data_IF_058480962487
#
_entry.id   IF_058480962487
#
_cell.length_a   1.000
_cell.length_b   1.000
_cell.length_c   1.000
_cell.angle_alpha   90.00
_cell.angle_beta   90.00
_cell.angle_gamma   90.00
#
_symmetry.space_group_name_H-M   'P 1'
#
loop_
_entity.id
_entity.type
_entity.pdbx_description
1 polymer ?
#
# COMPACT_ATOMS: atom_id res chain seq x y z
N UNK A 1 -18.18 12.20 -1.65
CA UNK A 1 -18.14 11.06 -3.15
C UNK A 1 -16.23 10.83 -3.28
N UNK A 2 -15.54 10.72 -1.91
CA UNK A 2 -14.37 10.69 -1.93
C UNK A 2 -14.56 8.78 -2.43
N UNK A 3 -15.06 7.53 -1.97
CA UNK A 3 -15.60 6.71 -2.08
C UNK A 3 -15.84 6.15 -3.11
N UNK A 4 -16.16 6.68 -3.92
CA UNK A 4 -16.58 6.30 -5.17
C UNK A 4 -15.45 6.36 -6.30
N UNK A 5 -14.45 7.14 -6.28
CA UNK A 5 -13.69 7.27 -7.01
C UNK A 5 -12.24 6.49 -6.49
N UNK A 6 -12.16 5.97 -5.38
CA UNK A 6 -11.23 4.85 -4.78
C UNK A 6 -11.65 3.50 -5.00
N UNK A 7 -12.91 3.09 -5.04
CA UNK A 7 -13.21 2.02 -5.70
C UNK A 7 -12.14 1.07 -6.73
N UNK A 8 -12.26 1.69 -7.40
CA UNK A 8 -11.33 1.11 -8.52
C UNK A 8 -9.64 0.94 -8.29
N UNK A 9 -9.24 2.01 -7.50
CA UNK A 9 -7.77 2.03 -7.34
C UNK A 9 -7.52 0.98 -5.76
N UNK A 10 -8.29 1.13 -4.62
CA UNK A 10 -8.18 0.53 -3.37
C UNK A 10 -8.81 -1.07 -3.24
N UNK A 11 -9.41 -1.21 -4.32
CA UNK A 11 -10.47 -2.46 -4.43
C UNK A 11 -11.04 -2.85 -3.72
N UNK A 12 -11.76 -2.04 -3.05
CA UNK A 12 -12.95 -2.46 -1.59
C UNK A 12 -13.80 -3.39 -1.95
N UNK A 13 -14.09 -3.56 -3.16
CA UNK A 13 -15.63 -4.52 -3.75
C UNK A 13 -14.15 -6.10 -3.94
N UNK A 14 -13.13 -6.09 -3.83
CA UNK A 14 -12.94 -7.49 -3.80
C UNK A 14 -12.37 -7.57 -2.47
N UNK A 15 -11.78 -6.74 -1.54
CA UNK A 15 -11.15 -7.05 0.12
C UNK A 15 -12.51 -6.96 1.06
N UNK A 16 -13.69 -6.45 0.70
CA UNK A 16 -15.10 -6.78 0.95
C UNK A 16 -16.15 -7.98 1.05
N UNK A 17 -15.47 -8.74 -0.27
CA UNK A 17 -16.02 -10.09 -0.84
C UNK A 17 -15.32 -10.92 -0.10
N UNK A 18 -14.13 -10.92 0.24
CA UNK A 18 -13.32 -11.81 0.86
C UNK A 18 -14.05 -12.55 1.80
N UNK A 19 -15.25 -11.88 2.87
CA UNK A 19 -15.64 -12.76 3.93
C UNK A 19 -16.77 -13.32 2.96
N UNK A 20 -17.55 -13.14 1.65
CA UNK A 20 -18.41 -13.84 1.52
C UNK A 20 -17.64 -14.87 0.91
N UNK A 21 -16.76 -14.77 0.25
CA UNK A 21 -15.96 -16.15 -0.19
C UNK A 21 -16.32 -17.91 1.02
N UNK A 22 -15.80 -17.56 2.02
CA UNK A 22 -16.05 -18.78 3.32
C UNK A 22 -17.58 -19.00 2.91
N UNK A 23 -18.26 -18.19 2.89
CA UNK A 23 -19.49 -18.55 3.23
C UNK A 23 -20.46 -19.02 2.34
N UNK A 24 -19.94 -18.54 1.23
CA UNK A 24 -20.04 -19.86 -0.40
C UNK A 24 -19.81 -20.93 -1.09
N UNK A 25 -18.23 -20.45 0.07
CA UNK A 25 -17.61 -22.28 -0.15
C UNK A 25 -17.98 -23.29 0.88
N UNK A 26 -18.68 -22.91 2.00
CA UNK A 26 -19.95 -23.51 2.98
C UNK A 26 -20.88 -24.29 2.31
N UNK A 27 -21.71 -22.85 2.07
CA UNK A 27 -22.52 -23.32 0.82
C UNK A 27 -22.66 -24.41 -0.07
N UNK A 28 -21.89 -24.24 -0.93
CA UNK A 28 -21.73 -25.10 -2.26
C UNK A 28 -21.10 -26.41 -1.49
N UNK A 29 -20.61 -26.39 -0.18
CA UNK A 29 -19.98 -28.15 0.17
C UNK A 29 -21.14 -28.53 0.99
N UNK A 30 -21.52 -27.51 1.41
CA UNK A 30 -23.65 -28.61 1.81
C UNK A 30 -24.60 -28.73 0.97
N UNK A 31 -24.38 -28.14 -0.39
CA UNK A 31 -25.36 -28.09 -1.18
C UNK A 31 -25.12 -29.79 -1.72
N UNK A 32 -23.36 -29.75 -2.29
CA UNK A 32 -23.15 -30.79 -2.60
C UNK A 32 -23.21 -31.89 -2.07
N UNK A 33 -23.08 -31.92 -0.59
CA UNK A 33 -23.12 -33.06 0.56
C UNK A 33 -24.58 -33.68 0.32
N UNK A 34 -25.86 -32.56 -0.37
CA UNK A 34 -27.44 -33.14 -0.48
C UNK A 34 -26.94 -34.27 -1.34
N UNK A 35 -26.11 -34.02 -1.87
CA UNK A 35 -26.01 -35.02 -3.95
C UNK A 35 -25.61 -36.48 -2.82
N UNK A 36 -27.03 -37.19 -3.39
CA UNK A 36 -27.03 -38.72 -2.90
C UNK A 36 -25.73 -39.22 -3.64
N UNK A 37 -24.97 -38.76 -4.85
CA UNK A 37 -23.28 -39.54 -5.44
C UNK A 37 -22.59 -38.67 -5.19
N UNK A 38 -21.38 -39.46 -4.36
CA UNK A 38 -20.32 -38.99 -4.17
C UNK A 38 -19.27 -38.41 -4.45
N UNK A 39 -19.62 -39.52 -5.88
CA UNK A 39 -18.64 -39.40 -7.29
C UNK A 39 -18.98 -38.02 -7.56
N UNK A 40 -20.06 -37.62 -7.93
CA UNK A 40 -20.87 -36.46 -8.59
C UNK A 40 -20.20 -35.41 -7.28
N UNK A 41 -20.13 -35.20 -6.23
CA UNK A 41 -19.72 -34.32 -5.15
C UNK A 41 -18.51 -33.98 -5.56
N UNK A 42 -17.13 -35.19 -5.36
CA UNK A 42 -15.89 -35.27 -5.77
C UNK A 42 -15.50 -34.34 -6.86
N UNK A 43 -16.08 -34.82 -7.69
CA UNK A 43 -15.71 -34.39 -9.18
C UNK A 43 -15.95 -32.83 -9.04
N UNK A 44 -17.22 -31.75 -8.87
CA UNK A 44 -17.20 -30.87 -8.60
C UNK A 44 -16.33 -29.92 -7.29
N UNK A 45 -16.21 -30.56 -6.68
CA UNK A 45 -15.04 -30.42 -5.65
C UNK A 45 -13.63 -29.97 -6.32
N UNK A 46 -13.43 -30.81 -6.94
CA UNK A 46 -12.14 -31.05 -8.15
C UNK A 46 -12.59 -29.64 -9.05
N UNK A 47 -13.40 -29.75 -9.54
CA UNK A 47 -13.79 -28.61 -10.54
C UNK A 47 -13.31 -27.32 -10.02
N UNK A 48 -14.07 -27.21 -8.62
CA UNK A 48 -13.95 -25.81 -8.22
C UNK A 48 -13.17 -25.32 -7.87
N UNK A 49 -12.41 -26.36 -6.85
CA UNK A 49 -10.76 -26.01 -7.03
C UNK A 49 -9.66 -26.01 -7.93
N UNK A 50 -9.92 -26.28 -9.40
CA UNK A 50 -8.88 -26.43 -9.87
C UNK A 50 -9.11 -25.27 -10.94
N UNK A 51 -10.39 -24.99 -10.82
CA UNK A 51 -10.72 -23.18 -11.09
C UNK A 51 -10.29 -22.35 -10.43
N UNK A 52 -10.98 -22.18 -9.35
CA UNK A 52 -10.22 -21.14 -8.42
C UNK A 52 -8.57 -21.12 -8.46
N UNK A 53 -7.99 -22.24 -8.47
CA UNK A 53 -6.84 -22.44 -8.52
C UNK A 53 -6.15 -21.86 -9.85
N UNK A 54 -6.70 -22.18 -11.02
CA UNK A 54 -6.38 -21.31 -12.58
C UNK A 54 -6.48 -20.07 -12.58
N UNK A 55 -8.22 -19.58 -11.93
CA UNK A 55 -8.38 -17.79 -11.89
C UNK A 55 -7.17 -17.21 -10.85
N UNK A 56 -6.79 -17.59 -9.66
CA UNK A 56 -6.09 -17.08 -9.27
C UNK A 56 -4.34 -16.79 -9.44
N UNK A 57 -3.94 -17.97 -10.29
CA UNK A 57 -2.58 -18.14 -10.81
C UNK A 57 -2.68 -17.17 -12.57
N UNK A 58 -3.58 -16.48 -13.01
CA UNK A 58 -4.02 -16.18 -13.63
C UNK A 58 -4.49 -14.79 -13.96
N UNK A 59 -4.78 -14.11 -12.30
CA UNK A 59 -5.33 -13.17 -12.37
C UNK A 59 -4.36 -12.26 -12.78
N UNK A 60 -4.65 -10.84 -13.05
CA UNK A 60 -3.71 -9.50 -13.54
C UNK A 60 -3.38 -9.08 -12.51
N UNK A 61 -3.84 -8.71 -11.24
CA UNK A 61 -3.41 -8.49 -10.03
C UNK A 61 -2.35 -9.39 -9.08
N UNK A 62 -2.02 -10.76 -9.70
CA UNK A 62 -1.58 -11.08 -8.93
C UNK A 62 0.18 -10.74 -8.83
N UNK A 63 0.40 -10.45 -9.19
CA UNK A 63 2.18 -9.27 -9.05
C UNK A 63 1.72 -8.41 -8.14
N UNK A 64 0.75 -7.35 -8.24
CA UNK A 64 0.54 -6.49 -6.92
C UNK A 64 0.70 -7.30 -5.65
N UNK A 65 -0.52 -8.33 -5.82
CA UNK A 65 -0.95 -9.11 -4.43
C UNK A 65 0.21 -9.66 -3.72
N UNK A 66 0.82 -10.93 -4.30
CA UNK A 66 1.82 -11.31 -3.75
C UNK A 66 3.36 -10.48 -3.59
N UNK A 67 3.34 -9.22 -4.31
CA UNK A 67 4.44 -8.25 -3.99
C UNK A 67 3.99 -7.36 -2.87
N UNK A 68 2.77 -7.23 -2.30
CA UNK A 68 2.29 -6.09 -1.46
C UNK A 68 3.33 -6.22 -0.39
N UNK A 69 3.21 -6.93 0.70
CA UNK A 69 4.63 -7.23 1.18
C UNK A 69 6.25 -6.28 0.91
N UNK A 70 7.00 -7.16 0.05
CA UNK A 70 7.88 -6.23 -0.56
C UNK A 70 7.84 -4.84 -0.49
N UNK A 71 6.84 -4.52 -1.51
CA UNK A 71 6.38 -3.31 -1.78
C UNK A 71 6.50 -2.08 -0.63
N UNK A 72 5.45 -3.05 0.33
CA UNK A 72 5.35 -1.52 1.50
C UNK A 72 7.05 -1.43 2.16
N UNK A 73 8.01 -2.64 2.02
CA UNK A 73 9.24 -2.77 2.71
C UNK A 73 10.11 -2.02 2.25
N UNK A 74 10.18 -1.73 1.07
CA UNK A 74 10.88 -1.13 0.19
C UNK A 74 10.50 0.48 -0.12
N UNK A 75 9.26 0.75 -0.18
CA UNK A 75 8.77 2.01 0.33
C UNK A 75 8.13 2.64 1.37
N UNK A 76 7.22 2.47 2.22
CA UNK A 76 6.76 2.83 2.99
C UNK A 76 7.27 3.03 4.10
N UNK A 77 7.69 1.62 4.31
CA UNK A 77 8.89 1.03 5.40
C UNK A 77 10.09 1.51 5.48
N UNK A 78 10.68 1.97 4.95
CA UNK A 78 11.49 2.80 4.74
C UNK A 78 11.91 3.96 4.74
N UNK A 79 10.88 4.25 4.54
CA UNK A 79 10.45 6.16 4.18
C UNK A 79 10.03 6.35 5.63
N UNK A 80 9.57 5.33 6.20
CA UNK A 80 9.29 5.52 7.81
C UNK A 80 10.48 5.91 8.84
N UNK A 81 11.31 4.39 8.45
CA UNK A 81 12.04 4.26 8.83
C UNK A 81 13.78 5.64 8.80
N UNK A 82 13.70 5.75 7.73
CA UNK A 82 14.40 7.17 7.57
C UNK A 82 14.06 8.15 7.90
N UNK A 83 13.12 8.14 7.89
CA UNK A 83 11.81 9.70 9.22
C UNK A 83 12.50 9.34 10.75
N UNK A 84 12.26 8.19 11.17
CA UNK A 84 12.87 8.05 12.14
C UNK A 84 13.83 8.55 12.89
N UNK A 85 15.04 8.32 12.49
CA UNK A 85 16.34 8.79 11.82
C UNK A 85 16.59 10.32 11.51
N UNK A 86 16.01 10.73 10.75
CA UNK A 86 15.69 12.57 10.86
C UNK A 86 16.05 13.45 11.61
N UNK A 87 17.05 14.04 11.43
CA UNK A 87 17.36 15.32 12.71
C UNK A 87 16.49 16.01 12.97
N UNK A 88 14.92 15.97 12.76
CA UNK A 88 13.70 16.26 12.91
C UNK A 88 13.53 17.03 14.91
N UNK A 89 13.37 17.93 15.44
CA UNK A 89 13.09 18.13 17.09
C UNK A 89 11.69 17.81 17.11
N UNK A 90 11.34 16.94 18.72
CA UNK A 90 10.54 16.02 18.58
C UNK A 90 8.87 16.79 18.52
N UNK A 91 9.29 17.98 18.88
CA UNK A 91 7.62 19.37 18.06
C UNK A 91 7.40 19.30 16.98
N UNK A 92 8.51 19.39 16.21
CA UNK A 92 8.63 19.07 14.87
C UNK A 92 8.33 17.89 13.68
N UNK A 93 7.99 16.57 14.45
CA UNK A 93 7.94 15.69 13.44
C UNK A 93 6.43 15.48 13.43
N UNK A 94 6.12 15.96 12.26
CA UNK A 94 4.80 16.12 11.61
C UNK A 94 4.83 15.87 10.19
N UNK A 95 4.00 14.95 9.98
CA UNK A 95 3.77 14.60 8.41
C UNK A 95 2.23 14.50 7.58
N UNK A 96 2.05 14.83 6.34
CA UNK A 96 1.11 14.26 5.61
C UNK A 96 0.97 13.13 4.60
N UNK A 97 0.51 12.39 4.64
CA UNK A 97 0.54 11.50 3.50
C UNK A 97 -1.38 10.43 3.09
N UNK A 98 -1.53 10.11 2.39
CA UNK A 98 -1.90 9.47 1.37
C UNK A 98 -2.50 7.86 2.46
N UNK A 99 -1.50 7.19 2.68
CA UNK A 99 -1.40 5.89 2.90
C UNK A 99 -0.65 5.54 4.51
N UNK A 100 -1.80 6.19 5.09
CA UNK A 100 -1.29 6.37 6.28
C UNK A 100 -1.82 4.75 7.35
N UNK A 101 -0.23 4.48 7.77
CA UNK A 101 -0.40 3.03 8.23
C UNK A 101 1.14 2.98 8.18
N UNK A 102 2.00 2.26 7.48
CA UNK A 102 3.58 2.09 7.75
C UNK A 102 4.42 3.04 8.08
N UNK A 103 4.30 3.95 6.88
CA UNK A 103 5.05 5.59 7.19
C UNK A 103 5.11 6.08 8.51
N UNK A 104 3.87 6.44 8.84
CA UNK A 104 3.62 7.03 10.72
C UNK A 104 3.85 5.85 11.20
N UNK A 105 3.92 4.78 11.09
CA UNK A 105 3.74 3.76 12.13
C UNK A 105 5.70 3.44 12.59
N UNK A 106 6.30 3.43 11.35
CA UNK A 106 7.84 3.13 11.50
C UNK A 106 8.80 4.77 12.23
N UNK A 107 8.09 5.95 11.47
CA UNK A 107 8.83 7.07 11.66
C UNK A 107 8.61 7.50 13.05
N UNK A 108 6.69 6.78 14.25
CA UNK A 108 6.82 7.70 15.24
C UNK A 108 6.42 9.05 15.22
N UNK A 109 6.22 9.98 14.19
CA UNK A 109 6.03 11.08 13.54
C UNK A 109 4.35 11.15 13.54
N UNK A 110 3.72 12.21 14.23
CA UNK A 110 2.44 12.78 14.11
C UNK A 110 1.86 12.94 12.51
N UNK A 111 0.23 12.42 12.39
CA UNK A 111 0.70 12.48 10.92
C UNK A 111 -0.88 13.07 10.29
N UNK A 112 -0.73 13.85 9.50
CA UNK A 112 -2.56 14.25 8.66
C UNK A 112 -2.48 12.75 7.81
N UNK A 113 -3.80 12.24 7.36
CA UNK A 113 -3.78 10.97 6.65
C UNK A 113 -5.05 12.44 5.81
N UNK A 114 -4.20 12.35 4.60
CA UNK A 114 -5.21 13.74 3.74
C UNK A 114 -6.09 12.67 2.64
N UNK A 115 -5.81 11.41 2.53
CA UNK A 115 -7.09 10.59 1.88
C UNK A 115 -8.09 10.74 2.85
N UNK A 116 -8.33 11.32 4.27
CA UNK A 116 -9.68 11.28 4.88
C UNK A 116 -10.26 9.84 5.14
N UNK A 117 -9.39 8.89 5.52
CA UNK A 117 -9.70 8.05 6.30
C UNK A 117 -9.78 7.85 7.57
N UNK A 118 -8.70 8.27 8.28
CA UNK A 118 -8.33 8.60 9.54
C UNK A 118 -8.39 9.98 9.70
N UNK A 119 -8.80 11.03 9.15
CA UNK A 119 -8.04 12.89 9.73
C UNK A 119 -9.69 13.11 10.01
N UNK A 120 -9.86 13.30 10.92
CA UNK A 120 -11.37 13.78 11.19
C UNK A 120 -12.17 14.90 10.92
N UNK A 121 -11.16 15.58 10.42
CA UNK A 121 -11.90 16.79 9.23
C UNK A 121 -12.19 16.82 8.51
N UNK A 122 -11.13 16.15 7.81
CA UNK A 122 -11.36 15.46 6.56
C UNK A 122 -12.25 14.57 5.79
N UNK A 123 -12.23 13.77 7.03
CA UNK A 123 -13.65 12.50 6.85
C UNK A 123 -15.20 13.32 7.37
N UNK A 124 -14.88 14.61 7.74
CA UNK A 124 -16.13 15.41 7.92
C UNK A 124 -16.73 16.52 6.73
N UNK A 125 -15.57 16.54 5.79
CA UNK A 125 -15.53 17.38 4.69
C UNK A 125 -14.79 18.13 4.05
N UNK A 126 -13.88 18.53 5.00
CA UNK A 126 -12.77 19.57 4.96
C UNK A 126 -11.77 19.12 3.52
N UNK A 127 -11.37 20.61 3.10
CA UNK A 127 -10.92 20.17 1.75
C UNK A 127 -8.91 19.79 2.52
N UNK A 128 -8.80 18.77 1.77
CA UNK A 128 -7.16 18.14 2.17
C UNK A 128 -6.24 18.82 1.80
N UNK A 129 -6.33 19.93 1.16
CA UNK A 129 -5.19 20.87 0.75
C UNK A 129 -5.12 21.47 1.78
N UNK A 130 -5.93 22.49 2.17
CA UNK A 130 -6.36 23.57 3.21
C UNK A 130 -6.12 22.67 4.50
N UNK A 131 -6.56 21.72 5.02
CA UNK A 131 -6.14 21.07 5.99
C UNK A 131 -4.49 20.95 6.08
N UNK A 132 -3.72 20.30 4.81
CA UNK A 132 -1.82 20.61 5.12
C UNK A 132 -1.23 21.54 4.76
N UNK A 133 -2.12 22.89 3.85
CA UNK A 133 -1.73 23.43 3.62
C UNK A 133 -1.58 24.39 5.02
N UNK A 134 -2.45 24.56 6.03
CA UNK A 134 -3.19 25.06 7.29
C UNK A 134 -1.97 24.55 8.70
N UNK A 135 -1.81 23.41 8.43
CA UNK A 135 -0.90 22.71 9.51
C UNK A 135 0.50 22.78 9.30
N UNK A 136 0.54 22.72 7.81
CA UNK A 136 1.92 22.99 7.34
C UNK A 136 3.54 22.16 7.98
N UNK A 137 2.81 20.44 8.08
CA UNK A 137 3.85 19.18 8.30
C UNK A 137 5.24 19.45 8.00
N UNK A 138 6.57 19.04 8.74
CA UNK A 138 7.41 19.26 8.20
C UNK A 138 7.71 18.09 7.01
N UNK A 139 6.48 16.98 6.78
CA UNK A 139 7.08 16.32 5.64
C UNK A 139 5.80 16.54 4.93
N UNK A 140 5.73 16.34 3.50
CA UNK A 140 4.87 15.79 2.85
C UNK A 140 4.84 14.47 2.06
N UNK A 141 4.34 13.63 1.73
CA UNK A 141 4.65 12.23 1.32
C UNK A 141 3.41 12.15 0.00
N UNK A 142 3.85 12.66 -1.28
CA UNK A 142 2.93 12.41 -2.15
C UNK A 142 2.67 10.99 -3.01
N UNK A 143 1.41 10.51 -3.09
CA UNK A 143 1.56 9.13 -3.74
C UNK A 143 1.36 9.36 -5.29
N UNK A 144 1.78 9.21 -6.25
CA UNK A 144 2.03 9.30 -7.57
C UNK A 144 2.02 8.23 -8.79
N UNK A 145 1.94 8.48 -9.55
CA UNK A 145 1.99 7.55 -11.39
C UNK A 145 3.34 8.03 -11.72
N UNK A 146 4.55 8.79 -11.13
CA UNK A 146 5.36 9.41 -12.01
C UNK A 146 6.17 9.88 -10.76
N UNK A 147 7.38 9.59 -11.23
CA UNK A 147 8.62 10.42 -10.08
C UNK A 147 8.41 11.61 -9.65
N UNK A 148 7.76 12.46 -10.53
CA UNK A 148 7.91 14.02 -10.43
C UNK A 148 6.52 13.92 -10.93
N UNK A 149 5.32 14.29 -10.34
CA UNK A 149 4.23 13.98 -10.46
C UNK A 149 3.81 15.94 -10.82
N UNK A 150 2.43 15.98 -11.70
CA UNK A 150 2.57 17.33 -12.01
C UNK A 150 0.71 17.63 -11.84
N UNK A 151 0.49 16.75 -11.14
CA UNK A 151 -1.16 16.95 -10.68
C UNK A 151 -0.89 16.13 -9.29
N UNK A 152 -1.66 16.37 -8.19
CA UNK A 152 -2.68 15.48 -7.09
C UNK A 152 -3.30 14.57 -7.16
N UNK A 153 -3.40 13.89 -5.85
CA UNK A 153 -4.35 12.87 -6.68
C UNK A 153 -5.58 12.68 -5.38
N UNK A 154 -6.34 12.43 -5.21
CA UNK A 154 -7.38 12.06 -3.96
C UNK A 154 -8.00 13.05 -3.52
N UNK A 155 -8.29 14.59 -4.88
CA UNK A 155 -8.39 15.83 -4.01
C UNK A 155 -7.50 16.70 -3.96
N UNK A 156 -6.36 16.42 -3.23
CA UNK A 156 -5.26 16.94 -3.14
C UNK A 156 -4.71 17.80 -3.84
N UNK A 157 -4.43 19.26 -3.70
CA UNK A 157 -3.93 20.40 -5.30
C UNK A 157 -2.14 20.23 -4.88
N UNK A 158 -1.40 19.32 -5.31
CA UNK A 158 0.03 18.97 -5.48
C UNK A 158 0.92 20.67 -5.55
N UNK A 159 0.45 21.79 -5.88
CA UNK A 159 1.26 22.99 -6.58
C UNK A 159 0.95 23.56 -4.87
N UNK A 160 -0.18 23.63 -4.32
CA UNK A 160 -0.97 24.68 -3.34
C UNK A 160 -0.30 23.56 -2.14
N UNK A 161 -0.90 22.55 -1.91
CA UNK A 161 -0.27 21.47 -0.77
C UNK A 161 1.27 21.03 -0.67
N UNK A 162 2.09 21.82 -1.38
CA UNK A 162 3.49 21.72 -1.44
C UNK A 162 3.91 22.91 -1.74
N UNK A 163 3.34 24.20 -1.64
CA UNK A 163 4.40 25.09 -1.54
C UNK A 163 5.19 25.80 -1.05
N UNK A 164 6.40 26.11 -1.14
CA UNK A 164 7.43 26.26 -0.39
C UNK A 164 7.93 24.88 0.55
N UNK A 165 7.97 23.81 0.48
CA UNK A 165 8.34 22.19 0.10
C UNK A 165 9.57 22.63 -0.99
N UNK A 166 10.64 21.57 -0.26
CA UNK A 166 11.54 20.74 -1.80
C UNK A 166 11.31 19.27 -1.73
N UNK A 167 11.27 18.96 -2.57
CA UNK A 167 11.26 17.73 -3.54
C UNK A 167 12.52 16.69 -2.96
N UNK A 168 12.50 15.95 -2.16
CA UNK A 168 13.84 15.87 -1.15
C UNK A 168 14.31 14.20 -1.74
N UNK A 169 12.93 13.35 -2.01
CA UNK A 169 13.20 12.18 -2.25
C UNK A 169 11.89 11.70 -3.31
N UNK A 170 12.16 10.40 -4.56
CA UNK A 170 11.20 9.77 -4.84
C UNK A 170 11.05 8.41 -5.06
N UNK A 171 10.46 7.87 -4.49
CA UNK A 171 10.64 6.14 -3.92
C UNK A 171 9.71 5.16 -4.43
N UNK A 172 10.48 4.26 -5.40
CA UNK A 172 9.26 3.91 -6.19
C UNK A 172 8.62 2.47 -5.10
N UNK A 173 7.83 2.42 -5.48
CA UNK A 173 6.52 0.93 -4.76
C UNK A 173 6.51 0.33 -5.48
N UNK A 174 6.24 0.46 -6.86
CA UNK A 174 6.24 -0.53 -7.93
C UNK A 174 6.10 0.26 -9.07
N UNK A 175 5.76 -0.42 -10.65
CA UNK A 175 5.57 0.38 -11.98
C UNK A 175 4.03 1.08 -11.85
N UNK A 176 4.55 2.24 -11.84
CA UNK A 176 3.26 3.38 -11.87
C UNK A 176 2.79 3.95 -10.53
N UNK A 177 3.76 3.36 -9.54
CA UNK A 177 3.57 4.00 -8.22
C UNK A 177 4.61 3.94 -7.11
N UNK A 178 4.36 5.59 -6.94
CA UNK A 178 5.42 6.58 -6.30
C UNK A 178 5.00 6.85 -4.85
N UNK A 179 5.85 6.79 -4.11
CA UNK A 179 6.20 7.81 -3.25
C UNK A 179 7.04 9.09 -3.19
N UNK A 180 6.11 10.26 -3.33
CA UNK A 180 7.02 11.46 -3.50
C UNK A 180 7.42 12.13 -2.24
N UNK A 181 8.44 12.71 -1.57
CA UNK A 181 9.17 12.98 -0.62
C UNK A 181 9.21 14.36 -0.66
N UNK A 182 8.35 15.19 0.09
CA UNK A 182 8.12 16.91 0.06
C UNK A 182 9.28 16.92 1.74
N UNK A 183 9.84 17.88 1.97
CA UNK A 183 10.02 18.84 3.08
C UNK A 183 10.36 19.81 3.33
N UNK A 184 10.12 20.74 4.53
CA UNK A 184 10.28 22.12 4.50
C UNK A 184 11.89 22.28 4.61
N UNK A 185 12.74 23.38 3.57
CA UNK A 185 13.55 23.58 2.94
C UNK A 185 14.77 23.61 4.17
N UNK A 186 14.52 23.55 5.77
CA UNK A 186 15.19 23.35 6.88
C UNK A 186 15.92 22.10 7.49
N UNK A 187 14.78 21.10 6.89
CA UNK A 187 14.73 19.92 7.41
C UNK A 187 15.28 18.82 6.21
N UNK A 188 15.14 19.55 4.88
CA UNK A 188 14.89 18.51 3.60
C UNK A 188 16.73 17.68 3.55
N UNK A 189 18.05 18.58 3.61
CA UNK A 189 18.76 17.78 3.77
C UNK A 189 18.99 16.69 4.82
N UNK A 190 18.79 16.49 5.95
CA UNK A 190 18.28 15.71 7.24
C UNK A 190 17.23 14.49 6.57
N UNK A 191 16.04 14.94 5.95
CA UNK A 191 15.14 14.00 5.70
C UNK A 191 15.42 13.29 4.28
N UNK A 192 16.51 13.85 3.39
CA UNK A 192 16.61 13.49 2.17
C UNK A 192 17.58 12.48 2.77
N UNK A 193 19.03 12.28 3.33
CA UNK A 193 19.54 11.68 3.11
C UNK A 193 19.46 10.46 3.71
N UNK A 194 18.73 10.64 5.48
CA UNK A 194 17.92 9.34 6.21
C UNK A 194 17.21 8.82 5.17
N UNK A 195 16.22 9.15 4.33
CA UNK A 195 15.48 8.30 3.43
C UNK A 195 16.34 7.80 2.16
N UNK A 196 16.82 8.49 1.71
CA UNK A 196 17.53 7.62 0.77
C UNK A 196 18.50 6.56 1.29
N UNK A 197 19.29 6.90 2.37
CA UNK A 197 20.08 6.01 2.94
C UNK A 197 18.79 4.24 3.43
N UNK A 198 17.49 4.70 3.96
CA UNK A 198 16.71 3.92 4.33
C UNK A 198 16.45 2.96 3.40
N UNK A 199 16.34 3.39 2.36
CA UNK A 199 15.28 2.69 1.04
C UNK A 199 16.42 2.01 0.36
N UNK A 200 18.00 2.99 -0.17
CA UNK A 200 18.95 2.05 -0.46
C UNK A 200 19.24 0.76 0.52
N UNK A 201 19.30 0.60 2.04
CA UNK A 201 19.29 0.03 2.49
C UNK A 201 18.17 -1.54 2.25
N UNK A 202 17.03 -0.78 1.75
CA UNK A 202 15.50 -2.15 1.61
C UNK A 202 15.91 -2.24 0.49
N UNK A 203 16.40 -2.14 -0.67
CA UNK A 203 16.29 -1.95 -2.44
C UNK A 203 17.03 -3.71 -2.45
N UNK A 204 18.25 -4.41 -1.67
CA UNK A 204 18.20 -5.44 -1.65
C UNK A 204 17.72 -6.60 -1.92
N UNK A 205 16.82 -6.15 -0.49
CA UNK A 205 15.71 -7.27 -0.02
C UNK A 205 14.42 -7.18 -0.64
N UNK A 206 14.28 -6.56 -1.78
CA UNK A 206 12.86 -6.03 -1.94
C UNK A 206 12.66 -5.77 -3.46
N UNK A 207 13.94 -6.00 -3.99
CA UNK A 207 13.90 -5.08 -6.03
C UNK A 207 12.54 -5.11 -6.02
N UNK A 208 12.17 -4.43 -6.61
CA UNK A 208 10.74 -4.12 -7.50
C UNK A 208 10.94 -5.03 -9.31
N UNK A 209 10.30 -5.60 -9.53
CA UNK A 209 9.87 -6.19 -10.62
C UNK A 209 10.49 -8.15 -11.07
N UNK A 210 10.10 -8.40 -9.61
CA UNK A 210 10.67 -9.75 -9.91
C UNK A 210 9.76 -10.37 -9.07
N UNK A 211 8.68 -10.27 -9.11
CA UNK A 211 7.03 -10.72 -8.25
C UNK A 211 7.14 -12.26 -8.13
N UNK A 212 7.38 -12.74 -9.23
CA UNK A 212 7.97 -14.52 -9.38
C UNK A 212 8.54 -14.96 -8.29
N UNK A 213 9.89 -14.37 -8.06
CA UNK A 213 10.43 -14.84 -6.55
C UNK A 213 9.72 -14.73 -5.61
N UNK A 214 8.16 -14.12 -5.40
CA UNK A 214 7.64 -14.25 -4.06
C UNK A 214 6.80 -15.70 -4.11
N UNK A 215 6.68 -16.05 -5.19
CA UNK A 215 5.24 -17.02 -5.48
C UNK A 215 6.71 -18.34 -5.45
N UNK A 216 7.71 -17.95 -6.18
CA UNK A 216 9.12 -19.26 -6.31
C UNK A 216 9.44 -19.36 -4.39
N UNK A 217 9.52 -18.01 -3.86
CA UNK A 217 10.07 -18.32 -2.45
C UNK A 217 8.88 -19.12 -1.68
N UNK A 218 7.84 -18.63 -1.84
CA UNK A 218 6.23 -19.69 -1.03
C UNK A 218 6.18 -21.02 -1.38
N UNK A 219 6.56 -21.07 -2.95
CA UNK A 219 6.81 -22.54 -3.07
C UNK A 219 7.85 -23.18 -2.60
N UNK A 220 9.23 -22.54 -2.83
CA UNK A 220 10.21 -23.38 -1.69
C UNK A 220 10.02 -23.05 -0.46
N UNK A 221 9.66 -22.47 0.18
CA UNK A 221 8.95 -22.38 1.72
C UNK A 221 8.16 -24.08 2.15
N UNK A 222 7.16 -24.06 1.25
CA UNK A 222 6.39 -25.15 1.09
C UNK A 222 7.08 -26.44 0.83
N UNK A 223 7.83 -26.51 -0.29
CA UNK A 223 8.77 -27.94 -0.87
C UNK A 223 9.47 -28.10 0.99
N UNK A 224 10.11 -27.35 1.47
CA UNK A 224 10.66 -27.44 2.76
C UNK A 224 10.15 -28.23 3.98
N UNK A 225 8.34 -27.44 4.24
CA UNK A 225 7.82 -27.93 5.03
C UNK A 225 7.04 -28.91 4.67
N UNK A 226 6.83 -29.94 3.68
CA UNK A 226 6.25 -30.98 3.27
C UNK A 226 7.34 -32.13 3.07
N UNK A 227 6.83 -33.33 3.76
CA UNK A 227 8.00 -34.33 4.07
C UNK A 227 7.46 -35.36 2.93
N UNK A 228 8.45 -34.77 1.93
CA UNK A 228 8.82 -35.32 0.63
C UNK A 228 10.30 -35.55 0.42
#
# INVERSE_FOLDING_TARGET
MTYAVSGPTMDYLDRFADHAVPVLCLGAALAVGTLGSRVVGSVLGAVAVGWSAWAGATAPDLGAITNYGPDLQRAHVAIGKGLAKAEVPAANRTLAVTDAGAIPYFSGWESIDYIGLNDRAIAHGADPTDVVANARPTVVVVTSADPVPTAGRYGFDLARGTAGYVRVNSVQLREGYWQVVYALPQYAGTVGSHVQEAVAQAAPANDPGQPLDTVERWLNRLRRQLPF
#
